data_IF_490000411240
#
_entry.id   IF_490000411240
#
_cell.length_a   1.000
_cell.length_b   1.000
_cell.length_c   1.000
_cell.angle_alpha   90.00
_cell.angle_beta   90.00
_cell.angle_gamma   90.00
#
_symmetry.space_group_name_H-M   'P 1'
#
loop_
_entity.id
_entity.type
_entity.pdbx_description
1 polymer ?
#
# COMPACT_ATOMS: atom_id res chain seq x y z
N UNK A 1 16.52 -10.98 -4.02
CA UNK A 1 16.26 -10.28 -2.46
C UNK A 1 17.65 -8.90 -2.47
N UNK A 2 17.12 -7.50 -2.38
CA UNK A 2 17.44 -6.43 -2.55
C UNK A 2 17.38 -6.08 -1.19
N UNK A 3 17.84 -5.39 -0.18
CA UNK A 3 17.86 -4.41 0.67
C UNK A 3 17.17 -3.09 0.32
N UNK A 4 16.21 -2.44 1.15
CA UNK A 4 15.22 -1.62 0.57
C UNK A 4 16.09 -0.03 0.04
N UNK A 5 16.96 0.21 1.14
CA UNK A 5 18.11 1.17 0.58
C UNK A 5 18.74 1.09 -0.77
N UNK A 6 18.84 0.28 -1.26
CA UNK A 6 19.35 0.02 -2.34
C UNK A 6 18.40 -0.62 -3.33
N UNK A 7 16.70 -0.34 -3.13
CA UNK A 7 15.86 -1.33 -4.11
C UNK A 7 15.52 0.12 -5.20
N UNK A 8 15.39 -0.31 -6.69
CA UNK A 8 15.17 1.09 -7.53
C UNK A 8 13.49 0.74 -7.31
N UNK A 9 12.94 1.59 -6.44
CA UNK A 9 11.40 2.06 -6.13
C UNK A 9 10.87 2.33 -7.99
N UNK A 10 11.61 2.97 -8.73
CA UNK A 10 10.83 2.90 -10.03
C UNK A 10 10.42 1.63 -10.42
N UNK A 11 10.70 -0.01 -10.32
CA UNK A 11 9.97 -1.43 -10.77
C UNK A 11 8.72 -1.28 -10.08
N UNK A 12 8.36 -0.73 -8.71
CA UNK A 12 6.85 -0.52 -8.54
C UNK A 12 6.27 0.45 -9.17
N UNK A 13 6.62 1.40 -9.47
CA UNK A 13 6.07 2.27 -10.29
C UNK A 13 5.60 2.50 -11.82
N UNK A 14 6.49 1.40 -12.32
CA UNK A 14 6.18 1.31 -13.41
C UNK A 14 5.75 -0.49 -13.77
N UNK A 15 5.64 -1.08 -12.79
CA UNK A 15 5.50 -2.23 -12.40
C UNK A 15 4.08 -2.73 -13.26
N UNK A 16 4.20 -3.56 -14.23
CA UNK A 16 2.93 -4.57 -14.82
C UNK A 16 1.90 -5.39 -14.23
N UNK A 17 0.78 -5.36 -14.07
CA UNK A 17 -0.11 -6.08 -13.43
C UNK A 17 -0.72 -6.72 -13.85
N UNK A 18 -1.14 -8.34 -13.67
CA UNK A 18 -1.68 -9.16 -14.44
C UNK A 18 -3.33 -9.31 -13.88
N UNK A 19 -4.50 -9.25 -14.89
CA UNK A 19 -5.70 -9.30 -14.66
C UNK A 19 -6.02 -10.26 -13.00
N UNK A 20 -6.94 -9.32 -12.44
CA UNK A 20 -7.58 -10.17 -11.17
C UNK A 20 -7.97 -11.68 -11.39
N UNK A 21 -7.40 -11.95 -10.38
CA UNK A 21 -7.90 -13.56 -10.40
C UNK A 21 -8.74 -14.06 -9.30
N UNK A 22 -9.62 -14.76 -8.81
CA UNK A 22 -10.80 -14.71 -7.86
C UNK A 22 -9.58 -16.40 -7.15
N UNK A 23 -9.80 -15.86 -5.75
CA UNK A 23 -8.80 -16.37 -4.57
C UNK A 23 -10.22 -17.02 -3.87
N UNK A 24 -9.65 -18.16 -3.37
CA UNK A 24 -10.66 -19.46 -2.46
C UNK A 24 -11.67 -18.07 -1.35
N UNK A 25 -11.07 -17.38 -0.88
CA UNK A 25 -11.58 -16.55 0.17
C UNK A 25 -12.24 -15.10 -0.20
N UNK A 26 -13.13 -15.60 -1.68
CA UNK A 26 -13.57 -15.11 -2.22
C UNK A 26 -13.19 -13.52 -2.44
N UNK A 27 -12.12 -13.12 -2.51
CA UNK A 27 -10.96 -11.83 -2.66
C UNK A 27 -10.48 -12.19 -4.06
N UNK A 28 -10.51 -10.82 -4.97
CA UNK A 28 -9.23 -11.02 -6.19
C UNK A 28 -8.07 -10.87 -5.86
N UNK A 29 -6.85 -11.59 -6.45
CA UNK A 29 -5.57 -11.50 -6.47
C UNK A 29 -5.20 -10.72 -7.68
N UNK A 30 -4.75 -9.27 -8.07
CA UNK A 30 -4.06 -8.93 -9.31
C UNK A 30 -2.10 -8.28 -8.94
N UNK A 31 -2.06 -9.69 -9.22
CA UNK A 31 0.02 -9.92 -9.15
C UNK A 31 0.86 -9.15 -9.71
N UNK A 32 1.59 -8.47 -9.39
CA UNK A 32 2.81 -8.41 -10.12
C UNK A 32 3.00 -9.33 -10.78
N UNK A 33 3.04 -8.61 -12.14
CA UNK A 33 4.07 -10.15 -13.17
C UNK A 33 5.24 -10.26 -12.75
N UNK A 34 5.84 -9.75 -11.98
CA UNK A 34 7.48 -9.83 -11.65
C UNK A 34 7.22 -9.90 -9.82
N UNK A 35 7.99 -10.90 -9.17
CA UNK A 35 8.30 -11.51 -7.74
C UNK A 35 9.06 -9.58 -7.35
N UNK A 36 8.39 -9.25 -6.40
CA UNK A 36 9.39 -7.89 -5.85
C UNK A 36 9.85 -8.54 -4.65
N UNK A 37 10.74 -9.00 -3.72
CA UNK A 37 11.15 -8.95 -2.81
C UNK A 37 12.33 -7.78 -1.56
N UNK A 38 11.57 -7.61 -1.14
CA UNK A 38 12.88 -6.35 -0.59
C UNK A 38 13.13 -6.74 1.04
N UNK A 39 14.35 -6.45 1.56
CA UNK A 39 14.98 -6.66 2.96
C UNK A 39 14.37 -5.34 3.73
N UNK A 40 13.09 -5.34 4.65
CA UNK A 40 13.01 -4.36 5.52
C UNK A 40 14.02 -3.89 6.10
N UNK A 41 14.28 -2.83 6.83
CA UNK A 41 15.38 -2.26 7.83
C UNK A 41 14.82 -3.01 9.34
N UNK A 42 15.79 -3.23 10.08
CA UNK A 42 15.60 -3.95 11.25
C UNK A 42 14.04 -2.79 12.04
N UNK A 43 13.19 -3.65 12.59
CA UNK A 43 12.43 -2.73 13.44
C UNK A 43 12.03 -3.57 14.81
N UNK A 44 10.87 -3.12 15.52
CA UNK A 44 9.90 -4.42 16.04
C UNK A 44 8.80 -4.68 15.54
N UNK A 45 8.68 -6.07 15.46
CA UNK A 45 7.36 -6.44 15.18
C UNK A 45 6.93 -7.32 15.96
N UNK A 46 5.43 -7.14 16.37
CA UNK A 46 4.88 -7.83 17.54
C UNK A 46 3.84 -8.62 16.50
N UNK A 47 3.70 -9.75 17.15
CA UNK A 47 2.22 -10.78 16.92
C UNK A 47 1.24 -10.20 17.45
N UNK A 48 0.00 -9.98 16.69
CA UNK A 48 -1.11 -9.80 17.08
C UNK A 48 -2.46 -10.60 16.49
N UNK A 49 -2.75 -11.60 17.05
CA UNK A 49 -3.60 -12.30 16.31
C UNK A 49 -2.67 -13.15 15.30
N UNK A 50 -3.57 -13.25 13.77
CA UNK A 50 -2.88 -13.35 12.73
C UNK A 50 -1.99 -12.54 12.00
N UNK A 51 -1.95 -10.98 12.79
CA UNK A 51 -0.93 -10.41 11.67
C UNK A 51 0.49 -10.18 12.13
N UNK A 52 0.88 -9.84 11.78
CA UNK A 52 2.52 -9.33 11.96
C UNK A 52 2.65 -7.69 12.16
N UNK A 53 2.60 -6.79 12.83
CA UNK A 53 2.29 -5.63 12.58
C UNK A 53 4.21 -5.26 13.01
N UNK A 54 4.34 -4.25 12.16
CA UNK A 54 5.63 -4.13 11.97
C UNK A 54 5.76 -2.20 12.30
N UNK A 55 6.37 -1.76 13.39
CA UNK A 55 6.01 -0.51 13.75
C UNK A 55 7.63 0.18 13.97
N UNK A 56 7.49 1.39 13.72
CA UNK A 56 8.58 2.44 13.12
C UNK A 56 8.38 3.98 13.52
N UNK A 57 9.17 4.68 14.16
CA UNK A 57 8.95 6.24 13.89
C UNK A 57 8.79 7.03 12.99
N UNK A 58 8.00 7.86 12.80
CA UNK A 58 8.23 8.71 11.41
C UNK A 58 8.72 9.75 11.41
N UNK A 59 10.03 9.70 12.20
CA UNK A 59 10.93 10.92 12.32
C UNK A 59 12.52 10.33 11.85
N UNK A 60 12.16 9.31 12.13
CA UNK A 60 13.39 8.27 12.04
C UNK A 60 13.45 8.05 10.50
N UNK A 61 15.36 8.57 10.63
CA UNK A 61 15.76 8.66 9.20
C UNK A 61 16.37 7.10 8.45
N UNK A 62 16.29 6.46 9.45
CA UNK A 62 16.71 4.90 8.80
C UNK A 62 15.46 4.40 8.17
N UNK A 63 14.14 5.07 8.17
CA UNK A 63 12.62 4.71 7.24
C UNK A 63 12.44 5.77 6.27
N UNK A 64 13.25 6.37 5.88
CA UNK A 64 12.75 7.39 4.81
C UNK A 64 12.64 6.57 3.56
N UNK A 65 13.28 5.53 3.50
CA UNK A 65 13.23 4.89 2.38
C UNK A 65 11.96 3.43 2.01
N UNK A 66 11.31 3.41 3.37
CA UNK A 66 10.67 2.78 3.77
C UNK A 66 9.03 3.45 3.46
N UNK A 67 8.93 4.98 4.19
CA UNK A 67 8.00 5.75 3.70
C UNK A 67 7.81 6.25 2.80
N UNK A 68 8.96 6.22 1.41
CA UNK A 68 8.89 6.63 0.20
C UNK A 68 7.80 5.68 -0.60
N UNK A 69 8.54 4.41 -0.76
CA UNK A 69 7.82 2.58 -0.37
C UNK A 69 6.40 3.01 0.05
N UNK A 70 5.75 3.33 1.08
CA UNK A 70 4.87 3.01 1.42
C UNK A 70 3.96 4.26 0.13
N UNK A 71 4.46 5.49 0.43
CA UNK A 71 3.53 6.15 -0.71
C UNK A 71 3.69 5.93 -2.14
N UNK A 72 4.92 5.21 -2.89
CA UNK A 72 4.71 4.78 -4.04
C UNK A 72 3.67 3.93 -4.60
N UNK A 73 3.53 2.67 -3.17
CA UNK A 73 2.88 1.64 -3.52
C UNK A 73 1.50 2.24 -3.53
N UNK A 74 0.59 3.42 -2.19
CA UNK A 74 -0.40 4.00 -2.41
C UNK A 74 -0.93 4.93 -3.36
N UNK A 75 -0.14 5.48 -4.40
CA UNK A 75 -0.05 5.81 -5.51
C UNK A 75 -0.01 5.00 -6.29
N UNK A 76 0.63 4.04 -6.93
CA UNK A 76 1.00 2.97 -7.69
C UNK A 76 -0.68 1.95 -7.73
N UNK A 77 -1.47 1.83 -6.48
CA UNK A 77 -2.39 1.24 -6.34
C UNK A 77 -3.64 1.97 -6.74
N UNK A 78 -4.14 3.18 -6.71
CA UNK A 78 -4.79 4.25 -7.25
C UNK A 78 -5.12 4.29 -8.30
N UNK A 79 -3.42 4.61 -9.44
CA UNK A 79 -3.45 5.04 -10.80
C UNK A 79 -3.45 3.31 -11.79
N UNK A 80 -2.80 2.89 -11.40
CA UNK A 80 -3.15 0.91 -11.84
C UNK A 80 -4.48 0.89 -12.05
N UNK A 81 -5.43 0.57 -10.67
CA UNK A 81 -6.21 0.81 -10.79
C UNK A 81 -7.37 1.52 -11.46
N UNK A 82 -7.48 2.65 -11.80
CA UNK A 82 -7.87 3.72 -12.49
C UNK A 82 -7.75 3.39 -13.90
N UNK A 83 -6.16 3.21 -14.50
CA UNK A 83 -5.86 2.95 -15.72
C UNK A 83 -6.41 1.48 -16.08
N UNK A 84 -6.72 0.64 -15.18
CA UNK A 84 -6.77 -0.92 -15.76
C UNK A 84 -8.82 -1.15 -15.31
N UNK A 85 -9.31 -0.36 -14.89
CA UNK A 85 -10.37 -0.47 -14.16
C UNK A 85 -11.62 -0.99 -15.27
N UNK A 86 -11.70 -0.34 -16.57
CA UNK A 86 -12.68 -0.67 -17.69
C UNK A 86 -12.11 -2.36 -17.93
N UNK A 87 -11.26 -3.06 -17.70
CA UNK A 87 -10.77 -3.95 -18.20
C UNK A 87 -10.59 -5.09 -16.73
N UNK A 88 -10.50 -4.64 -15.58
CA UNK A 88 -10.62 -5.45 -14.46
C UNK A 88 -12.26 -5.62 -14.06
N UNK A 89 -12.76 -4.40 -13.96
CA UNK A 89 -14.02 -4.73 -13.50
C UNK A 89 -15.00 -4.05 -14.70
N UNK A 90 -14.77 -4.75 -16.30
CA UNK A 90 -15.67 -4.12 -17.21
C UNK A 90 -16.54 -2.65 -17.25
N UNK A 91 -14.99 -1.57 -16.02
CA UNK A 91 -16.47 -0.43 -15.94
C UNK A 91 -15.44 0.41 -15.44
N UNK A 92 -15.62 1.54 -15.91
CA UNK A 92 -14.81 3.28 -15.95
C UNK A 92 -14.90 3.40 -14.19
N UNK A 93 -13.93 3.75 -13.73
CA UNK A 93 -14.31 3.76 -11.76
C UNK A 93 -13.42 5.10 -11.94
N UNK A 94 -14.19 6.30 -11.14
CA UNK A 94 -13.49 7.42 -10.92
C UNK A 94 -12.12 6.99 -10.02
N UNK A 95 -11.18 8.50 -9.80
CA UNK A 95 -10.41 8.12 -9.04
C UNK A 95 -10.63 8.81 -7.55
N UNK A 96 -11.76 9.11 -7.20
CA UNK A 96 -12.76 9.91 -6.40
C UNK A 96 -12.82 8.20 -5.71
N UNK A 97 -13.75 7.49 -6.49
CA UNK A 97 -14.08 5.87 -6.25
C UNK A 97 -13.45 4.80 -5.58
N UNK A 98 -12.12 5.44 -5.98
CA UNK A 98 -11.15 4.46 -5.60
C UNK A 98 -10.43 4.83 -4.13
N UNK A 99 -9.94 6.02 -4.29
CA UNK A 99 -9.48 6.66 -3.48
C UNK A 99 -10.61 6.45 -1.98
N UNK A 100 -12.20 6.41 -1.78
CA UNK A 100 -12.91 5.87 -0.37
C UNK A 100 -12.84 4.34 -0.37
N UNK A 101 -12.46 3.67 -1.47
CA UNK A 101 -12.22 2.25 -1.14
C UNK A 101 -11.22 1.61 -1.06
N UNK A 102 -9.80 2.32 -1.28
CA UNK A 102 -8.60 1.68 -1.12
C UNK A 102 -8.26 2.20 0.71
N UNK A 103 -7.57 1.34 1.06
CA UNK A 103 -7.03 0.80 2.40
C UNK A 103 -5.83 0.80 2.46
N UNK A 104 -4.91 1.71 2.83
CA UNK A 104 -3.36 1.45 3.56
C UNK A 104 -2.75 0.34 3.65
N UNK A 105 -2.00 -0.11 3.88
CA UNK A 105 -0.94 -1.19 4.62
C UNK A 105 -0.56 -1.30 5.56
N UNK A 106 -0.89 0.28 6.09
CA UNK A 106 -0.22 1.13 7.17
C UNK A 106 -1.66 2.03 8.01
N UNK A 107 -1.13 2.09 9.56
CA UNK A 107 -1.88 2.89 10.03
C UNK A 107 -1.07 3.77 10.65
N UNK A 108 -0.88 5.18 10.99
CA UNK A 108 -0.33 6.36 11.73
C UNK A 108 -1.14 6.40 13.55
N UNK A 109 -0.13 5.92 14.38
CA UNK A 109 -0.69 6.11 15.63
C UNK A 109 0.32 6.75 16.73
N UNK A 110 0.27 7.88 17.12
CA UNK A 110 1.43 8.70 17.48
C UNK A 110 2.45 8.89 17.01
N UNK A 111 3.02 9.24 16.03
CA UNK A 111 4.05 9.22 15.22
C UNK A 111 4.99 7.70 14.99
N UNK A 112 4.09 6.89 15.63
CA UNK A 112 4.40 5.40 14.72
C UNK A 112 3.88 5.23 13.40
N UNK A 113 4.29 4.59 12.49
CA UNK A 113 3.78 3.89 11.52
C UNK A 113 3.85 2.46 12.27
N UNK A 114 2.62 1.97 11.80
CA UNK A 114 2.49 0.17 11.85
C UNK A 114 2.15 -0.57 10.75
N UNK A 115 2.99 -1.24 10.30
CA UNK A 115 2.50 -1.76 8.82
C UNK A 115 1.74 -3.19 9.58
N UNK A 116 0.59 -3.70 8.67
CA UNK A 116 0.22 -5.03 9.08
C UNK A 116 0.22 -5.83 7.72
N UNK A 117 1.32 -7.13 8.17
CA UNK A 117 1.60 -7.90 6.71
C UNK A 117 1.00 -9.46 7.12
N UNK A 118 0.85 -9.91 5.87
CA UNK A 118 0.42 -11.34 5.95
C UNK A 118 1.34 -12.69 6.17
N UNK A 119 1.39 -14.04 6.61
CA UNK A 119 2.16 -15.02 6.61
C UNK A 119 1.96 -15.55 4.98
N UNK A 120 3.20 -16.12 4.64
CA UNK A 120 3.67 -16.79 3.37
C UNK A 120 3.18 -18.26 3.42
N UNK A 121 1.86 -18.39 4.20
CA UNK A 121 1.54 -19.91 4.25
C UNK A 121 2.26 -21.06 4.72
N UNK A 122 3.12 -21.35 5.30
CA UNK A 122 4.01 -22.53 5.73
C UNK A 122 5.06 -22.35 6.71
N UNK A 123 4.88 -21.25 7.34
CA UNK A 123 5.07 -21.17 8.86
C UNK A 123 5.00 -20.31 9.71
N UNK A 124 4.19 -21.01 10.91
CA UNK A 124 3.41 -20.17 11.73
C UNK A 124 4.34 -19.58 12.77
N UNK A 125 5.73 -19.58 12.58
CA UNK A 125 6.24 -18.70 13.51
C UNK A 125 7.24 -17.97 12.57
N UNK A 126 7.43 -16.95 13.02
CA UNK A 126 8.18 -16.01 12.19
C UNK A 126 9.52 -15.84 13.42
N UNK A 127 10.98 -16.09 13.61
CA UNK A 127 11.66 -15.53 14.14
C UNK A 127 12.26 -13.88 13.75
N UNK A 128 11.53 -13.39 15.05
CA UNK A 128 11.93 -11.62 14.86
C UNK A 128 13.16 -11.21 15.21
N UNK A 129 14.15 -12.51 15.28
CA UNK A 129 15.26 -11.59 15.61
C UNK A 129 16.28 -11.70 14.00
N UNK A 130 15.55 -12.06 13.17
CA UNK A 130 16.19 -12.18 11.96
C UNK A 130 15.63 -11.45 10.89
N UNK A 131 16.33 -11.29 9.90
CA UNK A 131 15.86 -10.22 8.46
C UNK A 131 14.97 -10.40 8.41
N UNK A 132 14.03 -9.43 7.77
CA UNK A 132 12.59 -9.73 7.68
C UNK A 132 12.75 -9.55 6.02
N UNK A 133 12.51 -10.60 5.53
CA UNK A 133 11.94 -10.90 3.72
C UNK A 133 10.52 -10.41 3.45
N UNK A 134 10.13 -9.22 2.94
CA UNK A 134 8.90 -8.77 2.25
C UNK A 134 8.92 -9.14 0.94
N UNK A 135 7.83 -9.70 0.87
CA UNK A 135 7.52 -9.91 -0.87
C UNK A 135 6.45 -9.14 -1.17
N UNK A 136 6.27 -8.44 -1.93
CA UNK A 136 4.92 -7.44 -2.66
C UNK A 136 4.30 -8.50 -3.81
N UNK A 137 3.30 -8.68 -3.43
CA UNK A 137 2.42 -9.88 -4.22
C UNK A 137 1.83 -8.74 -5.45
N UNK A 138 0.88 -7.92 -4.88
CA UNK A 138 0.45 -6.80 -5.99
C UNK A 138 -0.75 -6.17 -5.15
N UNK A 139 -2.32 -6.31 -5.80
CA UNK A 139 -3.15 -5.48 -5.44
C UNK A 139 -4.60 -6.57 -4.34
N UNK A 140 -4.81 -6.64 -3.41
CA UNK A 140 -6.23 -7.52 -3.24
C UNK A 140 -7.37 -6.93 -3.06
N UNK A 141 -8.23 -7.27 -4.37
CA UNK A 141 -9.37 -6.78 -3.96
C UNK A 141 -10.76 -7.45 -2.94
N UNK A 142 -11.23 -7.24 -1.86
CA UNK A 142 -12.32 -7.21 -1.10
C UNK A 142 -13.82 -6.81 -1.76
N UNK A 143 -14.62 -7.35 -1.28
CA UNK A 143 -16.00 -6.58 -1.58
C UNK A 143 -16.30 -5.59 -1.86
N UNK A 144 -15.70 -4.50 -1.09
CA UNK A 144 -16.07 -2.81 -0.88
C UNK A 144 -14.89 -1.83 -0.78
N UNK A 145 -13.47 -2.94 -0.49
CA UNK A 145 -12.14 -2.19 -0.35
C UNK A 145 -11.09 -2.82 -1.31
N UNK A 146 -9.98 -2.45 -1.42
CA UNK A 146 -8.77 -2.58 -1.69
C UNK A 146 -7.30 -2.56 -1.30
N UNK A 147 -6.50 -3.07 -1.30
CA UNK A 147 -5.14 -2.87 -0.90
C UNK A 147 -4.22 -3.57 -1.46
N UNK A 148 -2.90 -3.24 -0.86
CA UNK A 148 -1.35 -4.07 -1.55
C UNK A 148 -1.76 -5.31 -0.35
N UNK A 149 -1.19 -6.30 -1.42
CA UNK A 149 -0.89 -7.31 -0.50
C UNK A 149 0.56 -7.62 -0.56
N UNK A 150 0.53 -7.75 0.82
CA UNK A 150 2.45 -7.85 1.52
C UNK A 150 2.33 -9.01 2.38
N UNK A 151 3.31 -9.89 1.92
CA UNK A 151 3.76 -11.47 3.37
C UNK A 151 5.05 -10.98 3.61
N UNK A 152 5.04 -11.66 4.87
CA UNK A 152 6.78 -11.89 5.09
C UNK A 152 7.03 -13.16 5.07
N UNK A 153 7.99 -13.61 4.47
CA UNK A 153 8.99 -15.11 4.54
C UNK A 153 10.08 -14.89 5.53
N UNK A 154 9.87 -15.98 6.60
CA UNK A 154 10.52 -16.35 7.72
C UNK A 154 11.86 -17.38 6.65
N UNK A 155 12.86 -16.57 7.03
CA UNK A 155 13.70 -17.54 5.87
C UNK A 155 14.68 -19.04 6.86
N UNK A 156 13.72 -19.64 7.17
CA UNK A 156 14.32 -21.11 7.92
C UNK A 156 14.66 -21.72 6.44
N UNK A 157 16.44 -21.87 6.18
CA UNK A 157 17.04 -22.70 5.40
C UNK A 157 16.40 -22.06 4.02
N UNK A 158 17.85 -21.48 3.51
CA UNK A 158 18.08 -21.52 2.10
C UNK A 158 19.32 -22.79 2.43
N UNK A 159 18.40 -24.10 2.18
CA UNK A 159 18.73 -25.91 1.71
C UNK A 159 17.96 -26.33 1.82
N UNK A 160 17.08 -25.80 0.79
CA UNK A 160 16.11 -27.58 0.32
C UNK A 160 15.81 -27.21 -1.02
N UNK A 161 16.51 -27.52 -1.72
CA UNK A 161 15.78 -27.53 -3.19
C UNK A 161 14.75 -29.14 -2.96
N UNK A 162 13.86 -28.46 -2.59
CA UNK A 162 12.19 -29.56 -3.02
C UNK A 162 12.32 -30.15 -4.75
N UNK A 163 12.64 -31.22 -5.14
CA UNK A 163 12.53 -31.75 -5.96
C UNK A 163 10.96 -32.45 -6.34
N UNK A 164 10.10 -32.14 -5.71
CA UNK A 164 8.59 -32.07 -5.78
C UNK A 164 8.26 -31.39 -6.98
N UNK A 165 8.85 -30.09 -7.65
CA UNK A 165 8.15 -29.06 -8.59
C UNK A 165 8.82 -29.51 -9.61
N UNK A 166 9.72 -31.16 -9.61
CA UNK A 166 9.75 -31.90 -11.20
C UNK A 166 8.69 -32.46 -11.84
N UNK A 167 8.03 -32.97 -10.61
CA UNK A 167 6.62 -34.28 -10.32
C UNK A 167 5.78 -33.45 -10.20
N UNK A 168 4.65 -33.55 -11.28
CA UNK A 168 3.18 -33.03 -10.76
C UNK A 168 2.30 -32.01 -10.41
N UNK A 169 2.09 -31.28 -11.37
CA UNK A 169 0.36 -32.00 -12.36
C UNK A 169 0.15 -30.97 -13.41
N UNK A 170 0.56 -32.50 -14.17
CA UNK A 170 -0.35 -32.38 -15.61
C UNK A 170 -2.03 -31.66 -15.08
N UNK A 171 -2.49 -31.36 -15.63
CA UNK A 171 -4.35 -30.68 -15.83
C UNK A 171 -4.86 -30.59 -15.08
N UNK A 172 -5.28 -29.31 -14.86
CA UNK A 172 -6.99 -28.96 -14.86
C UNK A 172 -7.65 -28.10 -15.30
N UNK A 173 -8.45 -28.21 -16.22
CA UNK A 173 -9.54 -27.03 -17.03
C UNK A 173 -9.94 -25.69 -16.73
N UNK A 174 -9.98 -24.20 -17.41
CA UNK A 174 -10.54 -23.29 -17.26
C UNK A 174 -12.25 -23.80 -17.23
N UNK A 175 -12.64 -23.42 -15.68
CA UNK A 175 -14.31 -22.70 -16.25
C UNK A 175 -14.67 -21.56 -16.21
N UNK A 176 -15.31 -21.02 -17.79
CA UNK A 176 -15.71 -19.70 -17.62
C UNK A 176 -16.33 -19.09 -16.83
N UNK A 177 -15.67 -18.02 -17.83
CA UNK A 177 -16.77 -16.34 -17.15
C UNK A 177 -17.71 -16.32 -16.27
N UNK A 178 -17.39 -14.73 -15.67
CA UNK A 178 -18.19 -14.40 -14.26
C UNK A 178 -19.67 -14.60 -14.25
N UNK A 179 -19.91 -14.89 -12.91
CA UNK A 179 -21.10 -15.33 -12.76
C UNK A 179 -21.77 -13.74 -12.51
N UNK A 180 -22.89 -13.58 -12.50
CA UNK A 180 -23.64 -12.11 -13.13
C UNK A 180 -23.99 -11.72 -11.25
N UNK A 181 -24.11 -12.69 -10.33
CA UNK A 181 -23.85 -12.89 -8.34
C UNK A 181 -23.28 -11.49 -7.55
N UNK A 182 -22.38 -10.84 -8.72
CA UNK A 182 -21.22 -9.91 -7.72
C UNK A 182 -21.74 -8.94 -8.48
N UNK A 183 -22.43 -8.54 -9.45
CA UNK A 183 -22.73 -7.26 -10.40
C UNK A 183 -23.71 -6.09 -9.83
N UNK A 184 -25.07 -7.05 -9.34
CA UNK A 184 -26.18 -5.95 -8.87
C UNK A 184 -25.98 -5.02 -7.78
N UNK A 185 -25.29 -5.08 -6.78
CA UNK A 185 -25.26 -3.67 -5.48
C UNK A 185 -23.85 -3.08 -6.42
N UNK A 186 -23.34 -3.11 -7.27
CA UNK A 186 -22.76 -1.79 -7.83
C UNK A 186 -23.50 -1.15 -8.72
N UNK A 187 -24.57 -1.48 -9.10
CA UNK A 187 -25.74 -1.36 -10.32
C UNK A 187 -27.33 -0.98 -9.70
N UNK A 188 -27.26 -0.12 -8.48
CA UNK A 188 -28.65 0.59 -8.36
C UNK A 188 -28.91 1.41 -9.25
N UNK A 189 -30.00 0.86 -9.96
CA UNK A 189 -30.60 1.04 -11.34
C UNK A 189 -31.06 2.85 -11.91
N UNK A 190 -30.16 3.24 -12.88
CA UNK A 190 -30.57 4.27 -13.49
C UNK A 190 -30.65 4.21 -14.96
N UNK A 191 -31.75 3.14 -15.09
CA UNK A 191 -32.23 3.70 -16.44
C UNK A 191 -32.93 4.72 -16.68
N UNK A 192 -32.26 5.96 -17.39
CA UNK A 192 -32.61 7.46 -17.79
C UNK A 192 -34.46 7.34 -17.52
N UNK A 193 -34.76 8.33 -17.20
CA UNK A 193 -35.42 9.70 -16.92
C UNK A 193 -35.21 10.62 -16.81
N UNK A 194 -35.37 11.63 -17.70
CA UNK A 194 -34.78 13.21 -18.25
C UNK A 194 -35.84 13.75 -17.38
N UNK A 195 -35.62 13.54 -16.08
CA UNK A 195 -36.26 15.01 -15.02
C UNK A 195 -35.82 15.67 -14.11
N UNK A 196 -35.57 16.68 -13.71
CA UNK A 196 -34.49 17.76 -13.15
C UNK A 196 -35.14 17.00 -11.36
N UNK A 197 -34.10 16.31 -11.24
CA UNK A 197 -34.37 15.60 -9.38
C UNK A 197 -33.90 16.93 -8.56
N UNK A 198 -34.60 17.73 -8.06
CA UNK A 198 -34.95 18.37 -6.79
C UNK A 198 -34.66 17.14 -5.89
N UNK A 199 -32.91 17.13 -5.45
CA UNK A 199 -32.87 16.56 -3.93
C UNK A 199 -33.29 17.33 -3.06
N UNK A 200 -33.67 16.40 -1.92
CA UNK A 200 -34.54 16.24 -1.04
C UNK A 200 -33.56 16.79 0.23
N UNK A 201 -34.04 18.22 0.83
CA UNK A 201 -33.70 18.86 1.61
C UNK A 201 -32.51 17.62 3.04
N UNK A 202 -32.62 16.50 2.73
CA UNK A 202 -31.78 15.67 4.60
C UNK A 202 -30.77 15.33 3.00
N UNK A 203 -31.30 14.83 1.69
CA UNK A 203 -29.71 14.21 1.03
C UNK A 203 -28.81 15.54 0.77
N UNK A 204 -29.42 17.10 0.96
CA UNK A 204 -28.75 18.13 0.60
C UNK A 204 -27.82 18.18 1.80
N UNK A 205 -28.26 18.25 3.33
CA UNK A 205 -27.81 18.15 4.67
C UNK A 205 -26.58 17.37 4.71
N UNK A 206 -26.86 15.91 4.12
CA UNK A 206 -25.93 14.92 4.06
C UNK A 206 -24.80 15.21 3.19
N UNK A 207 -24.93 15.83 2.13
CA UNK A 207 -23.99 15.91 0.77
C UNK A 207 -22.98 16.90 1.35
N UNK A 208 -23.88 18.50 1.81
CA UNK A 208 -23.46 19.54 2.83
C UNK A 208 -22.26 18.83 3.47
N UNK A 209 -22.65 17.72 5.18
CA UNK A 209 -22.00 17.74 6.18
C UNK A 209 -20.67 16.81 5.88
N UNK A 210 -20.87 15.84 4.41
CA UNK A 210 -19.80 15.59 4.36
C UNK A 210 -19.02 15.98 3.37
N UNK A 211 -19.24 16.77 2.05
CA UNK A 211 -18.47 18.22 1.95
C UNK A 211 -17.66 18.94 3.12
N UNK A 212 -18.24 19.06 4.16
CA UNK A 212 -17.67 20.10 4.53
C UNK A 212 -16.45 19.26 6.01
N UNK A 213 -16.67 17.89 6.08
CA UNK A 213 -15.60 16.72 6.75
C UNK A 213 -14.65 16.96 6.02
N UNK A 214 -14.89 16.62 4.43
CA UNK A 214 -13.86 16.18 3.68
C UNK A 214 -13.21 17.50 3.58
N UNK A 215 -13.68 18.83 3.03
CA UNK A 215 -12.53 19.76 3.80
C UNK A 215 -11.84 19.64 4.65
N UNK A 216 -12.39 19.70 5.73
CA UNK A 216 -11.65 19.93 7.37
C UNK A 216 -10.55 18.78 7.02
N UNK A 217 -10.75 17.92 6.38
CA UNK A 217 -9.47 16.62 6.49
C UNK A 217 -8.35 17.24 5.34
N UNK A 218 -8.71 18.06 4.28
CA UNK A 218 -7.83 18.62 3.42
C UNK A 218 -6.80 19.33 4.24
N UNK A 219 -7.44 20.58 4.72
CA UNK A 219 -7.09 21.26 5.65
C UNK A 219 -5.72 21.19 6.39
N UNK A 220 -6.36 19.57 7.67
CA UNK A 220 -5.44 19.46 8.67
C UNK A 220 -4.49 18.58 7.83
N UNK A 221 -4.36 18.11 6.47
CA UNK A 221 -3.57 17.14 5.73
C UNK A 221 -2.43 18.26 5.63
N UNK A 222 -2.99 19.39 4.35
CA UNK A 222 -2.46 20.75 3.91
C UNK A 222 -1.33 21.57 5.57
N UNK A 223 -1.93 21.49 6.47
CA UNK A 223 -1.28 22.09 7.76
C UNK A 223 -0.10 20.97 7.66
N UNK A 224 -0.78 20.13 8.52
CA UNK A 224 0.27 18.60 8.49
C UNK A 224 1.55 18.69 7.82
N UNK A 225 1.21 19.16 6.85
CA UNK A 225 2.58 18.70 5.14
C UNK A 225 3.54 20.19 5.79
N UNK A 226 2.72 21.08 5.89
CA UNK A 226 3.29 22.29 6.25
C UNK A 226 4.14 22.51 7.32
N UNK A 227 3.97 21.71 8.36
CA UNK A 227 4.52 21.22 9.78
C UNK A 227 5.89 20.88 9.10
N UNK A 228 5.51 19.74 8.49
CA UNK A 228 6.91 18.27 8.26
C UNK A 228 7.81 19.85 7.04
N UNK A 229 6.90 20.43 6.87
CA UNK A 229 8.10 21.20 5.86
C UNK A 229 9.17 22.16 6.43
N UNK A 230 8.40 23.20 7.30
CA UNK A 230 9.04 23.82 7.83
C UNK A 230 9.94 22.97 9.24
N UNK A 231 9.99 21.99 9.47
CA UNK A 231 10.94 21.27 10.35
C UNK A 231 11.82 20.61 9.45
N UNK A 232 11.35 20.93 8.30
CA UNK A 232 12.58 20.10 7.92
C UNK A 232 13.70 21.27 6.98
N UNK A 233 13.07 22.46 7.12
CA UNK A 233 13.61 23.98 6.94
C UNK A 233 14.46 24.08 8.08
N UNK A 234 14.05 23.97 9.11
CA UNK A 234 14.62 24.27 10.45
C UNK A 234 16.03 23.59 10.66
N UNK A 235 15.98 21.98 10.52
CA UNK A 235 16.90 20.89 10.64
C UNK A 235 18.09 21.69 9.55
N UNK A 236 17.97 22.13 8.11
CA UNK A 236 18.44 22.57 7.20
C UNK A 236 19.18 23.73 7.53
N UNK A 237 18.64 24.59 8.37
CA UNK A 237 19.52 26.01 8.92
C UNK A 237 20.52 25.33 9.83
N UNK A 238 20.13 24.84 10.86
CA UNK A 238 21.07 24.25 12.06
C UNK A 238 21.91 23.14 11.15
N UNK A 239 21.90 22.43 10.21
CA UNK A 239 23.27 22.13 9.69
C UNK A 239 23.96 22.66 8.97
N UNK A 240 23.53 23.57 8.50
CA UNK A 240 24.49 24.86 7.50
C UNK A 240 24.94 25.53 8.90
N UNK A 241 23.88 25.71 9.53
CA UNK A 241 25.05 26.57 11.20
C UNK A 241 26.08 25.44 11.58
N UNK A 242 26.37 24.42 11.90
CA UNK A 242 27.30 23.49 12.41
C UNK A 242 28.29 23.28 11.28
N UNK A 243 27.98 23.03 9.46
CA UNK A 243 29.04 23.31 8.87
C UNK A 243 29.43 24.14 9.35
N UNK A 244 29.45 26.00 9.11
CA UNK A 244 29.72 27.01 9.59
C UNK A 244 30.88 27.32 10.32
N UNK A 245 30.46 26.33 11.61
CA UNK A 245 31.32 26.15 12.53
C UNK A 245 32.84 25.43 12.33
N UNK A 246 32.44 24.40 11.65
CA UNK A 246 33.71 23.39 11.18
C UNK A 246 34.35 23.92 10.19
N UNK A 247 34.17 24.71 9.48
CA UNK A 247 34.70 25.65 8.29
C UNK A 247 35.33 26.97 8.81
N UNK A 248 35.15 27.54 9.98
CA UNK A 248 35.87 28.29 11.02
C UNK A 248 36.56 27.68 11.50
N UNK A 249 36.24 26.58 12.10
CA UNK A 249 37.52 25.19 12.99
C UNK A 249 38.73 25.39 12.02
N UNK A 250 38.50 24.49 11.11
CA UNK A 250 39.39 24.39 9.60
C UNK A 250 40.13 25.41 9.42
N UNK A 251 39.20 26.63 9.25
CA UNK A 251 40.40 27.47 8.61
C UNK A 251 41.11 28.45 9.76
N UNK A 252 40.84 28.14 10.99
CA UNK A 252 42.38 28.48 12.59
C UNK A 252 43.03 26.93 12.16
N UNK A 253 43.46 25.87 11.85
CA UNK A 253 44.23 25.06 12.04
C UNK A 253 45.07 25.27 10.30
N UNK A 254 44.11 26.20 9.47
CA UNK A 254 45.44 26.30 8.10
C UNK A 254 46.16 28.27 7.97
#
# INVERSE_FOLDING_TARGET
>A
MTNLDNFDLSIITNGIFENPIKNIDNTYICKFKEDIDIVLPQSTIIKKNQEYIYSFQLDDTKFIKLIELLNILDNCAINNTLDNSLNWFDKKITIEKLQEKYTPIYNLENENIKISFDLDNNNDTINLEETIITKIIGLQFYKNKFRFLIKINNLENKNRLDFSDIVNSNNTKLPNKINEDVINDLAINDSIISTKTTLSKKDLESLISEKRNYTKQCFIQAEKIGQAAENLRLKAIESINELKNYEKTYENYS
#
